data_IF_835602120889
#
_entry.id   IF_835602120889
#
_cell.length_a   1.000
_cell.length_b   1.000
_cell.length_c   1.000
_cell.angle_alpha   90.00
_cell.angle_beta   90.00
_cell.angle_gamma   90.00
#
_symmetry.space_group_name_H-M   'P 1'
#
loop_
_entity.id
_entity.type
_entity.pdbx_description
1 polymer ?
#
# COMPACT_ATOMS: atom_id res chain seq x y z
N UNK A 1 -1.92 -14.43 -3.05
CA UNK A 1 -1.26 -14.73 -1.87
C UNK A 1 -2.34 -14.31 -0.74
N UNK A 2 -2.29 -14.83 0.21
CA UNK A 2 -3.54 -14.66 1.15
C UNK A 2 -2.59 -14.07 2.12
N UNK A 3 -3.44 -12.52 2.73
CA UNK A 3 -2.71 -11.85 3.82
C UNK A 3 -2.69 -12.73 4.96
N UNK A 4 -1.27 -12.38 6.13
CA UNK A 4 -1.76 -13.33 7.44
C UNK A 4 -2.19 -11.69 8.68
N UNK A 5 -2.55 -12.44 9.46
CA UNK A 5 -3.90 -11.99 10.46
C UNK A 5 -2.59 -10.58 10.80
N UNK A 6 -1.87 -10.31 10.96
CA UNK A 6 -0.86 -9.18 11.67
C UNK A 6 -0.90 -8.54 10.35
N UNK A 7 -0.44 -8.68 9.07
CA UNK A 7 -0.64 -7.36 8.00
C UNK A 7 -1.99 -6.89 7.57
N UNK A 8 -2.96 -7.81 7.87
CA UNK A 8 -4.47 -7.43 7.23
C UNK A 8 -4.54 -6.21 8.92
N UNK A 9 -4.26 -6.56 10.14
CA UNK A 9 -4.55 -5.67 11.22
C UNK A 9 -4.09 -4.43 10.98
N UNK A 10 -2.74 -4.62 10.23
CA UNK A 10 -2.03 -3.37 10.56
C UNK A 10 -2.51 -2.46 9.17
N UNK A 11 -2.53 -3.08 8.25
CA UNK A 11 -3.41 -2.20 6.51
C UNK A 11 -4.46 -1.40 7.13
N UNK A 12 -5.47 -2.77 7.94
CA UNK A 12 -7.32 -2.02 8.65
C UNK A 12 -6.95 -1.05 9.44
N UNK A 13 -5.63 -1.00 10.22
CA UNK A 13 -5.59 0.41 10.73
C UNK A 13 -5.26 1.88 10.10
N UNK A 14 -4.14 1.26 9.38
CA UNK A 14 -3.63 2.52 8.50
C UNK A 14 -4.54 2.98 7.96
N UNK A 15 -5.40 2.68 7.01
CA UNK A 15 -6.67 3.09 6.21
C UNK A 15 -7.26 4.09 6.71
N UNK A 16 -7.65 4.12 7.55
CA UNK A 16 -8.71 5.59 7.97
C UNK A 16 -7.55 6.58 7.98
N UNK A 17 -6.45 6.40 8.50
CA UNK A 17 -5.22 7.66 8.37
C UNK A 17 -5.43 7.75 6.82
N UNK A 18 -4.89 7.41 5.97
CA UNK A 18 -4.81 7.88 4.87
C UNK A 18 -6.26 8.51 4.45
N UNK A 19 -7.50 7.76 4.46
CA UNK A 19 -8.64 8.55 4.47
C UNK A 19 -8.79 9.46 5.16
N UNK A 20 -8.42 9.92 6.04
CA UNK A 20 -8.42 11.33 6.32
C UNK A 20 -7.61 12.44 5.62
N UNK A 21 -6.43 11.85 5.74
CA UNK A 21 -5.18 12.58 4.79
C UNK A 21 -5.84 13.16 3.71
N UNK A 22 -6.92 12.20 2.43
CA UNK A 22 -7.58 12.70 1.43
C UNK A 22 -8.51 13.28 1.51
N UNK A 23 -9.40 13.04 2.40
CA UNK A 23 -10.13 14.00 2.60
C UNK A 23 -9.69 15.69 3.48
N UNK A 24 -8.96 15.78 4.07
CA UNK A 24 -8.16 17.42 4.34
C UNK A 24 -7.25 17.43 3.62
N UNK A 25 -7.28 17.15 2.53
CA UNK A 25 -6.47 17.23 1.25
C UNK A 25 -4.82 17.78 1.80
N UNK A 26 -4.14 17.60 2.88
CA UNK A 26 -3.07 17.61 3.78
C UNK A 26 -2.60 16.70 4.80
N UNK A 27 -1.39 16.72 5.26
CA UNK A 27 -1.12 16.30 6.48
C UNK A 27 -0.85 17.15 7.60
N UNK A 28 -2.18 16.79 8.48
CA UNK A 28 -2.06 17.71 9.09
C UNK A 28 -1.54 17.87 10.58
N UNK A 29 -0.76 16.34 10.98
CA UNK A 29 -0.55 16.28 11.77
C UNK A 29 1.07 15.74 11.69
N UNK A 30 2.03 15.38 12.42
CA UNK A 30 2.86 14.69 12.51
C UNK A 30 2.63 13.05 12.60
N UNK A 31 2.25 12.65 13.46
CA UNK A 31 1.20 11.44 13.19
C UNK A 31 1.00 10.88 12.24
N UNK A 32 -0.09 11.49 11.26
CA UNK A 32 -0.15 11.34 9.80
C UNK A 32 0.95 10.99 8.99
N UNK A 33 1.83 11.43 9.23
CA UNK A 33 2.59 11.52 8.27
C UNK A 33 4.17 10.43 8.69
N UNK A 34 3.95 9.79 10.24
CA UNK A 34 4.41 8.35 10.69
C UNK A 34 3.88 7.28 10.30
N UNK A 35 2.44 7.39 10.18
CA UNK A 35 1.54 6.33 9.59
C UNK A 35 0.92 6.30 8.21
N UNK A 36 1.52 7.04 7.33
CA UNK A 36 1.34 7.24 6.03
C UNK A 36 2.86 6.66 5.56
N UNK A 37 4.33 6.86 6.11
CA UNK A 37 5.10 6.19 6.23
C UNK A 37 5.18 4.89 5.99
N UNK A 38 4.77 4.14 7.40
CA UNK A 38 4.80 2.48 7.53
C UNK A 38 3.32 2.07 6.63
N UNK A 39 2.31 2.95 6.40
CA UNK A 39 1.35 2.58 4.95
C UNK A 39 1.94 2.09 3.87
N UNK A 40 3.02 3.16 3.89
CA UNK A 40 4.11 3.07 2.44
C UNK A 40 5.12 1.88 2.40
N UNK A 41 5.67 1.34 3.59
CA UNK A 41 6.61 0.51 3.83
C UNK A 41 5.61 -0.70 3.72
N UNK A 42 4.68 -1.08 4.40
CA UNK A 42 3.47 -2.37 4.38
C UNK A 42 3.20 -2.46 2.62
N UNK A 43 2.79 -1.87 1.88
CA UNK A 43 2.71 -1.64 1.10
C UNK A 43 3.96 -2.40 -0.59
N UNK A 44 4.90 -1.75 0.14
CA UNK A 44 6.20 -2.06 -0.47
C UNK A 44 6.34 -3.47 -0.22
N UNK A 45 6.29 -4.15 1.27
CA UNK A 45 6.37 -5.71 1.42
C UNK A 45 5.61 -6.04 0.91
N UNK A 46 4.13 -6.05 1.02
CA UNK A 46 2.79 -6.48 0.35
C UNK A 46 3.55 -6.87 -1.08
N UNK A 47 3.80 -5.86 -1.96
CA UNK A 47 4.04 -6.08 -3.39
C UNK A 47 5.62 -6.82 -3.73
N UNK A 48 6.78 -7.02 -2.92
CA UNK A 48 7.28 -7.23 -3.03
C UNK A 48 6.79 -9.12 -2.78
N UNK A 49 6.77 -9.56 -2.12
CA UNK A 49 6.13 -10.92 -1.71
C UNK A 49 5.08 -11.11 -2.46
N UNK A 50 4.19 -10.55 -3.19
CA UNK A 50 3.92 -10.87 -4.29
C UNK A 50 4.61 -11.25 -5.65
N UNK A 51 5.17 -10.11 -6.22
CA UNK A 51 6.22 -9.84 -7.47
C UNK A 51 7.48 -11.61 -6.85
N UNK A 52 7.62 -11.86 -5.73
CA UNK A 52 8.38 -12.69 -5.97
C UNK A 52 7.97 -14.42 -6.30
N UNK A 53 6.27 -14.24 -6.02
CA UNK A 53 6.05 -15.10 -6.06
C UNK A 53 5.07 -15.45 -7.68
N UNK A 54 4.68 -14.03 -7.99
CA UNK A 54 4.38 -13.82 -9.46
C UNK A 54 4.77 -12.92 -10.62
N UNK A 55 6.52 -13.60 -10.88
CA UNK A 55 7.10 -12.30 -11.57
C UNK A 55 6.39 -11.98 -12.65
N UNK A 56 6.23 -12.78 -13.35
CA UNK A 56 5.67 -12.36 -14.60
C UNK A 56 4.60 -11.73 -15.06
N UNK A 57 3.37 -12.38 -14.03
CA UNK A 57 1.88 -11.55 -13.73
C UNK A 57 1.75 -9.85 -13.10
N UNK A 58 3.22 -10.29 -12.07
CA UNK A 58 3.30 -8.71 -11.77
C UNK A 58 3.88 -7.65 -13.24
N UNK A 59 4.76 -8.34 -13.90
CA UNK A 59 5.69 -7.29 -15.07
C UNK A 59 4.23 -7.25 -16.34
N UNK A 60 3.30 -7.68 -16.34
CA UNK A 60 2.61 -7.73 -17.07
C UNK A 60 1.57 -6.82 -16.72
N UNK A 61 1.09 -6.78 -15.29
CA UNK A 61 0.30 -5.62 -14.79
C UNK A 61 0.57 -4.53 -14.66
N UNK A 62 1.89 -3.91 -14.66
CA UNK A 62 2.90 -3.07 -14.97
C UNK A 62 2.79 -2.63 -16.51
N UNK A 63 2.95 -3.72 -17.46
CA UNK A 63 3.19 -2.99 -18.87
C UNK A 63 1.31 -2.88 -19.08
N UNK A 64 0.49 -3.49 -18.68
CA UNK A 64 -0.94 -3.18 -18.90
C UNK A 64 -1.23 -1.42 -18.41
N UNK A 65 -0.85 -1.54 -16.92
CA UNK A 65 -0.44 -0.18 -16.31
C UNK A 65 -0.45 1.51 -17.38
N UNK A 66 0.68 0.92 -17.89
CA UNK A 66 1.60 1.92 -18.72
C UNK A 66 1.27 2.27 -20.31
N UNK A 67 0.15 0.91 -20.44
CA UNK A 67 -0.48 1.04 -21.87
C UNK A 67 -1.60 1.77 -21.55
N UNK A 68 -2.14 2.01 -20.55
CA UNK A 68 -3.72 2.50 -19.76
C UNK A 68 -3.52 3.89 -19.79
N UNK A 69 -2.12 4.58 -19.58
CA UNK A 69 -2.12 5.91 -19.46
C UNK A 69 -1.87 6.94 -20.82
#
# INVERSE_FOLDING_TARGET
MELDLETFRRLRRLAPVLDDILNAREVEYPDQAVNLADLAQLCSQLFDAYHCMHPDETARARLEALASQ
#
